data_IF_540317787219
#
_entry.id   IF_540317787219
#
_cell.length_a   1.000
_cell.length_b   1.000
_cell.length_c   1.000
_cell.angle_alpha   90.00
_cell.angle_beta   90.00
_cell.angle_gamma   90.00
#
_symmetry.space_group_name_H-M   'P 1'
#
loop_
_entity.id
_entity.type
_entity.pdbx_description
1 polymer ?
#
# COMPACT_ATOMS: atom_id res chain seq x y z
N UNK A 1 -9.18 2.02 29.80
CA UNK A 1 -9.54 1.25 28.18
C UNK A 1 -10.57 1.98 27.66
N UNK A 2 -11.41 2.60 28.34
CA UNK A 2 -12.89 3.76 27.54
C UNK A 2 -12.02 5.03 27.14
N UNK A 3 -10.97 5.57 27.91
CA UNK A 3 -10.29 7.11 27.29
C UNK A 3 -9.84 6.66 26.20
N UNK A 4 -9.59 5.45 25.87
CA UNK A 4 -8.21 5.49 24.54
C UNK A 4 -9.13 5.40 23.27
N UNK A 5 -8.91 6.33 22.62
CA UNK A 5 -9.91 6.18 21.32
C UNK A 5 -8.66 5.89 19.89
N UNK A 6 -9.30 4.86 18.97
CA UNK A 6 -8.35 4.62 17.73
C UNK A 6 -7.79 6.08 16.87
N UNK A 7 -7.08 6.04 16.06
CA UNK A 7 -5.84 6.97 15.55
C UNK A 7 -7.02 7.28 14.51
N UNK A 8 -7.18 8.48 13.86
CA UNK A 8 -8.06 9.02 13.09
C UNK A 8 -7.71 8.37 11.46
N UNK A 9 -8.30 7.51 10.60
CA UNK A 9 -8.13 6.94 9.53
C UNK A 9 -7.01 6.17 9.50
N UNK A 10 -6.02 5.20 10.47
CA UNK A 10 -5.67 3.91 10.99
C UNK A 10 -5.63 2.96 9.94
N UNK A 11 -4.29 2.97 8.95
CA UNK A 11 -4.43 2.01 7.77
C UNK A 11 -4.21 0.46 7.88
N UNK A 12 -3.90 0.17 9.28
CA UNK A 12 -3.89 -1.34 9.59
C UNK A 12 -4.33 -1.66 10.33
N UNK A 13 -4.98 -2.94 9.45
CA UNK A 13 -6.09 -3.93 10.09
C UNK A 13 -5.55 -4.62 11.80
N UNK A 14 -6.33 -4.74 12.34
CA UNK A 14 -6.26 -5.67 13.30
C UNK A 14 -6.85 -6.62 13.53
N UNK A 15 -6.41 -7.84 13.06
CA UNK A 15 -6.46 -9.48 13.04
C UNK A 15 -6.88 -10.36 14.32
N UNK A 16 -7.72 -10.72 14.52
CA UNK A 16 -7.64 -12.40 15.45
C UNK A 16 -6.91 -13.20 14.31
N UNK A 17 -5.81 -13.23 14.15
CA UNK A 17 -4.98 -14.56 14.00
C UNK A 17 -3.76 -15.39 14.97
N UNK A 18 -3.41 -16.14 14.50
CA UNK A 18 -2.23 -17.21 15.38
C UNK A 18 -1.54 -15.73 16.43
N UNK A 19 -0.97 -15.33 15.52
CA UNK A 19 -0.29 -13.58 16.59
C UNK A 19 -0.83 -13.10 17.42
N UNK A 20 -2.50 -13.00 17.31
CA UNK A 20 -3.50 -12.12 18.44
C UNK A 20 -2.94 -12.90 19.67
N UNK A 21 -3.11 -14.52 19.01
CA UNK A 21 -3.14 -15.73 19.97
C UNK A 21 -2.51 -15.45 21.30
N UNK A 22 -1.26 -15.66 20.16
CA UNK A 22 0.44 -15.37 21.02
C UNK A 22 0.59 -14.36 21.75
N UNK A 23 -0.12 -13.07 21.30
CA UNK A 23 0.06 -11.69 22.39
C UNK A 23 -0.86 -11.78 23.23
N UNK A 24 -2.51 -12.41 23.39
CA UNK A 24 -3.42 -13.03 24.42
C UNK A 24 -2.38 -13.42 25.62
N UNK A 25 -2.02 -14.81 25.53
CA UNK A 25 -1.19 -15.73 26.59
C UNK A 25 0.03 -15.52 26.66
N UNK A 26 0.28 -14.06 25.72
CA UNK A 26 1.98 -13.44 26.80
C UNK A 26 1.56 -12.21 27.67
N UNK A 27 0.16 -11.53 27.37
CA UNK A 27 -0.84 -10.48 28.50
C UNK A 27 -0.89 -11.80 29.64
N UNK A 28 -1.86 -12.67 29.47
CA UNK A 28 -2.13 -13.30 30.52
C UNK A 28 -0.91 -13.77 31.42
N UNK A 29 0.46 -14.14 31.25
CA UNK A 29 1.22 -14.41 32.04
C UNK A 29 1.83 -13.60 32.43
N UNK A 30 2.00 -12.56 31.57
CA UNK A 30 3.21 -11.29 32.20
C UNK A 30 2.75 -9.95 31.83
N UNK A 31 1.59 -9.75 31.60
CA UNK A 31 0.95 -8.47 31.30
C UNK A 31 1.46 -7.73 30.26
N UNK A 32 1.20 -6.67 29.96
CA UNK A 32 1.48 -5.89 28.83
C UNK A 32 2.95 -5.47 29.20
N UNK A 33 4.23 -6.14 28.61
CA UNK A 33 5.30 -5.54 29.42
C UNK A 33 5.84 -4.40 28.29
N UNK A 34 5.28 -4.19 27.56
CA UNK A 34 5.52 -2.77 26.21
C UNK A 34 4.14 -2.06 26.55
N UNK A 35 4.53 -1.07 27.15
CA UNK A 35 3.24 0.31 26.91
C UNK A 35 3.06 0.65 25.54
N UNK A 36 1.89 1.22 25.37
CA UNK A 36 1.51 1.75 23.95
C UNK A 36 2.26 3.24 24.01
N UNK A 37 2.00 3.95 23.14
CA UNK A 37 1.83 5.56 23.14
C UNK A 37 0.84 5.95 22.42
N UNK A 38 0.53 6.93 22.78
CA UNK A 38 -0.45 7.37 22.96
C UNK A 38 -0.56 9.08 23.33
N UNK A 39 -1.50 10.24 22.59
CA UNK A 39 -1.32 11.80 22.83
C UNK A 39 -2.57 11.71 23.26
N UNK A 40 -2.99 13.31 23.94
CA UNK A 40 -3.94 13.87 24.93
C UNK A 40 -4.92 14.02 23.41
N UNK A 41 -6.39 13.97 23.69
CA UNK A 41 -7.54 14.75 22.48
C UNK A 41 -8.35 16.06 23.16
N UNK A 42 -8.57 16.90 22.19
CA UNK A 42 -9.03 18.21 22.58
C UNK A 42 -10.82 17.97 23.71
N UNK A 43 -11.27 16.84 22.99
CA UNK A 43 -12.55 16.39 23.45
C UNK A 43 -12.33 15.54 24.58
N UNK A 44 -11.29 15.60 25.04
CA UNK A 44 -10.68 14.40 26.42
C UNK A 44 -10.68 13.00 26.21
N UNK A 45 -9.78 12.55 26.60
CA UNK A 45 -9.45 10.93 26.81
C UNK A 45 -7.82 11.46 25.93
N UNK A 46 -7.69 10.00 25.25
CA UNK A 46 -6.23 9.56 24.32
C UNK A 46 -6.43 9.25 23.17
N UNK A 47 -5.43 9.34 21.83
CA UNK A 47 -5.91 8.82 20.78
C UNK A 47 -4.30 8.02 20.71
N UNK A 48 -4.68 6.51 20.37
CA UNK A 48 -3.92 5.67 20.12
C UNK A 48 -2.60 6.03 19.10
N UNK A 49 -1.68 5.89 18.99
CA UNK A 49 -0.52 5.91 17.92
C UNK A 49 -0.08 4.72 17.77
N UNK A 50 0.61 4.15 18.55
CA UNK A 50 0.95 3.07 18.88
C UNK A 50 0.57 1.69 19.89
N UNK A 51 0.44 0.40 19.13
CA UNK A 51 -0.20 -0.63 20.19
C UNK A 51 -1.67 -1.06 20.34
N UNK A 52 -2.43 -1.15 19.13
CA UNK A 52 -3.26 -0.83 18.38
C UNK A 52 -3.56 -2.79 18.69
N UNK A 53 -2.72 -3.38 18.21
CA UNK A 53 -2.55 -4.91 18.59
C UNK A 53 -2.86 -5.14 19.86
N UNK A 54 -2.08 -5.05 20.98
CA UNK A 54 -1.62 -4.98 22.08
C UNK A 54 -3.27 -4.70 23.10
N UNK A 55 -3.86 -3.27 22.66
CA UNK A 55 -4.96 -2.64 23.09
C UNK A 55 -6.45 -3.91 22.73
N UNK A 56 -6.07 -4.14 21.71
CA UNK A 56 -7.39 -4.98 21.48
C UNK A 56 -7.05 -6.91 22.33
N UNK A 57 -5.75 -6.92 22.33
CA UNK A 57 -5.22 -8.28 22.95
C UNK A 57 -6.08 -8.01 24.29
N UNK A 58 -5.39 -6.82 25.13
CA UNK A 58 -6.11 -6.68 26.55
C UNK A 58 -7.49 -6.56 26.41
N UNK A 59 -8.74 -6.66 25.57
CA UNK A 59 -9.78 -6.12 25.76
C UNK A 59 -10.20 -7.43 25.49
N UNK A 60 -9.90 -8.09 24.80
CA UNK A 60 -9.91 -10.31 24.52
C UNK A 60 -9.61 -10.28 25.78
N UNK A 61 -8.98 -10.62 26.51
CA UNK A 61 -8.46 -10.70 27.90
C UNK A 61 -9.27 -10.41 29.04
N UNK A 62 -9.93 -9.40 28.76
CA UNK A 62 -10.77 -9.10 29.67
C UNK A 62 -9.59 -7.81 30.77
N UNK A 63 -9.12 -7.30 30.59
CA UNK A 63 -8.20 -6.20 31.05
C UNK A 63 -9.13 -4.58 31.18
N UNK A 64 -9.31 -4.12 32.11
CA UNK A 64 -9.58 -2.83 32.13
C UNK A 64 -8.41 -1.87 31.47
N UNK A 65 -7.24 -1.70 32.26
CA UNK A 65 -6.13 -0.92 31.68
C UNK A 65 -4.95 -1.55 30.72
N UNK A 66 -4.53 -0.42 29.91
CA UNK A 66 -3.06 -0.79 29.58
C UNK A 66 -1.54 0.34 29.82
N UNK A 67 -0.77 -0.01 30.06
CA UNK A 67 -0.15 1.04 30.26
C UNK A 67 -0.11 1.61 29.05
N UNK A 68 0.58 3.32 28.97
CA UNK A 68 0.83 4.03 27.99
C UNK A 68 1.85 4.90 28.18
N UNK A 69 2.73 5.65 27.10
CA UNK A 69 3.26 6.40 27.13
C UNK A 69 2.32 8.02 26.51
N UNK A 70 2.08 8.72 27.53
CA UNK A 70 1.50 10.04 27.20
C UNK A 70 2.28 10.75 26.66
N UNK A 71 2.46 11.28 25.12
CA UNK A 71 3.09 12.67 24.99
C UNK A 71 2.41 13.54 23.74
N UNK A 72 2.94 14.64 24.15
CA UNK A 72 2.09 15.97 23.05
C UNK A 72 2.97 15.86 21.93
N UNK A 73 2.31 15.04 20.36
CA UNK A 73 2.35 15.36 19.21
C UNK A 73 1.48 15.92 19.11
N UNK A 74 1.96 16.46 17.23
CA UNK A 74 0.80 17.11 16.52
C UNK A 74 0.51 16.10 15.60
N UNK A 75 -0.22 16.14 14.87
CA UNK A 75 -1.14 15.33 13.46
C UNK A 75 0.40 14.61 12.60
N UNK A 76 0.79 15.64 12.41
CA UNK A 76 1.95 14.75 11.68
C UNK A 76 3.57 13.86 12.00
N UNK A 77 4.00 14.22 13.54
CA UNK A 77 4.43 13.21 14.29
C UNK A 77 3.76 12.29 14.75
N UNK A 78 2.63 12.36 14.93
CA UNK A 78 1.96 11.25 15.65
C UNK A 78 1.71 9.91 14.39
N UNK A 79 1.67 10.64 12.67
CA UNK A 79 1.59 9.68 11.44
C UNK A 79 2.38 9.12 11.12
N UNK A 80 3.56 9.88 11.34
CA UNK A 80 4.75 9.52 11.02
C UNK A 80 5.26 8.04 12.03
N UNK A 81 4.97 8.41 13.33
CA UNK A 81 5.49 7.48 14.49
C UNK A 81 4.31 6.18 14.32
N UNK A 82 2.69 6.20 14.03
CA UNK A 82 1.88 5.57 13.85
C UNK A 82 2.47 4.40 12.49
N UNK A 83 3.11 5.24 11.35
CA UNK A 83 2.99 4.63 10.18
C UNK A 83 4.49 4.18 10.39
N UNK A 84 5.39 4.77 10.83
CA UNK A 84 6.78 3.88 11.58
C UNK A 84 6.77 2.72 12.34
N UNK A 85 5.93 2.32 13.27
CA UNK A 85 5.86 1.52 14.26
C UNK A 85 5.60 0.33 13.42
N UNK A 86 4.34 0.51 12.22
CA UNK A 86 3.72 -0.91 11.68
C UNK A 86 4.54 -1.22 10.32
N UNK A 87 5.08 -0.26 10.00
CA UNK A 87 5.90 -0.17 8.42
C UNK A 87 6.65 -1.84 8.52
N UNK A 88 6.97 -2.03 9.14
CA UNK A 88 7.82 -3.01 9.00
C UNK A 88 7.54 -4.53 10.14
N UNK A 89 5.88 -4.64 9.77
CA UNK A 89 5.79 -5.88 9.77
C UNK A 89 5.64 -6.60 8.56
N UNK A 90 5.44 -7.75 8.55
CA UNK A 90 6.19 -8.82 7.16
C UNK A 90 4.94 -9.09 6.99
N UNK A 91 3.65 -8.76 7.21
CA UNK A 91 2.31 -9.46 6.94
C UNK A 91 1.21 -8.11 6.53
N UNK A 92 1.79 -7.09 6.27
CA UNK A 92 0.96 -5.91 5.51
C UNK A 92 0.60 -5.81 4.34
N UNK A 93 -0.61 -5.72 4.17
CA UNK A 93 -1.34 -5.76 2.88
C UNK A 93 -0.64 -4.73 1.90
N UNK A 94 -0.85 -5.01 0.75
CA UNK A 94 -0.13 -3.97 -0.44
C UNK A 94 -1.19 -2.30 -0.53
N UNK A 95 -3.14 -2.70 -0.06
CA UNK A 95 -3.44 -1.27 0.45
C UNK A 95 -3.11 -0.59 1.55
N UNK A 96 -2.74 -1.37 2.57
CA UNK A 96 -2.25 -0.77 3.86
C UNK A 96 -0.74 -0.15 3.91
N UNK A 97 -0.14 -0.72 3.38
CA UNK A 97 1.13 -0.54 2.86
C UNK A 97 1.11 0.90 1.85
N UNK A 98 0.29 0.91 0.98
CA UNK A 98 -0.13 2.19 0.36
C UNK A 98 -0.93 3.01 0.84
N UNK A 99 -1.43 3.57 1.67
CA UNK A 99 -2.04 4.18 2.58
C UNK A 99 -1.35 5.16 3.69
N UNK A 100 -0.90 4.34 4.30
CA UNK A 100 0.42 4.20 5.39
C UNK A 100 1.76 5.06 4.32
N UNK A 101 1.94 5.04 3.06
CA UNK A 101 3.25 5.94 2.50
C UNK A 101 2.64 6.88 2.23
N UNK A 102 1.24 6.89 1.24
CA UNK A 102 0.54 8.15 1.50
C UNK A 102 0.16 9.31 2.57
N UNK A 103 0.12 8.73 3.64
CA UNK A 103 -0.47 9.48 5.04
C UNK A 103 1.63 10.04 5.56
N UNK A 104 2.03 9.29 5.87
CA UNK A 104 3.47 9.83 5.91
C UNK A 104 4.37 10.56 4.96
N UNK A 105 3.71 10.62 3.83
CA UNK A 105 4.21 11.37 2.43
C UNK A 105 3.96 12.43 2.65
N UNK A 106 2.46 12.60 3.15
CA UNK A 106 1.56 13.45 3.30
C UNK A 106 1.98 14.63 4.80
N UNK A 107 2.26 13.88 5.66
CA UNK A 107 2.64 14.66 6.97
C UNK A 107 4.29 14.96 6.60
N UNK A 108 5.08 14.55 6.01
CA UNK A 108 6.86 15.05 5.96
C UNK A 108 6.63 16.10 5.14
N UNK A 109 5.68 16.20 4.12
CA UNK A 109 5.30 17.52 3.32
C UNK A 109 4.86 19.10 4.16
N UNK A 110 3.83 18.21 4.79
CA UNK A 110 3.46 19.69 6.01
C UNK A 110 4.71 20.23 7.02
N UNK A 111 5.40 19.28 7.21
CA UNK A 111 6.06 19.80 8.51
C UNK A 111 7.56 20.62 7.76
N UNK A 112 7.56 20.67 6.38
CA UNK A 112 8.53 22.01 5.82
C UNK A 112 9.78 21.35 6.06
N UNK A 113 10.11 20.43 6.61
CA UNK A 113 11.78 20.13 6.82
C UNK A 113 12.54 20.36 5.67
N UNK A 114 12.83 21.21 5.20
CA UNK A 114 14.10 21.26 4.41
C UNK A 114 15.36 20.67 4.52
N UNK A 115 15.04 19.36 5.13
CA UNK A 115 16.13 17.94 4.48
C UNK A 115 16.71 18.70 3.56
N UNK A 116 18.46 18.05 2.97
CA UNK A 116 18.74 17.65 2.09
C UNK A 116 17.75 16.27 1.34
N UNK A 117 17.31 15.82 1.63
CA UNK A 117 17.13 14.41 0.96
C UNK A 117 15.37 14.58 0.14
N UNK A 118 15.07 13.87 -0.68
CA UNK A 118 14.13 13.82 -1.27
C UNK A 118 12.86 13.45 -0.13
N UNK A 119 11.61 14.02 0.20
CA UNK A 119 10.49 13.22 0.87
C UNK A 119 10.44 12.12 0.89
N UNK A 120 10.60 11.35 -0.70
CA UNK A 120 10.04 10.18 -0.58
C UNK A 120 11.36 8.96 0.21
N UNK A 121 12.70 9.39 -0.09
CA UNK A 121 13.60 8.68 0.33
C UNK A 121 13.40 8.72 1.79
N UNK A 122 13.11 9.71 2.63
CA UNK A 122 13.10 9.54 3.89
C UNK A 122 12.01 8.64 4.58
N UNK A 123 10.78 8.88 3.65
CA UNK A 123 9.44 7.70 3.94
C UNK A 123 9.78 6.80 3.38
N UNK A 124 10.90 5.95 2.81
CA UNK A 124 11.14 4.81 2.63
C UNK A 124 12.39 4.27 3.88
N UNK A 125 12.76 5.30 4.77
CA UNK A 125 14.38 4.94 5.33
C UNK A 125 13.66 3.97 6.36
N UNK A 126 12.38 3.86 6.98
CA UNK A 126 12.41 3.41 7.91
C UNK A 126 12.31 1.76 7.54
N UNK A 127 11.47 1.56 6.51
CA UNK A 127 11.50 0.43 5.94
C UNK A 127 12.43 -0.17 5.13
N UNK A 128 13.37 0.29 4.60
CA UNK A 128 14.47 0.07 3.88
C UNK A 128 13.83 0.08 2.53
N UNK A 129 13.26 0.77 1.91
CA UNK A 129 12.80 1.06 0.63
C UNK A 129 13.13 2.14 -0.29
N UNK A 130 13.26 2.11 -1.65
CA UNK A 130 13.81 2.87 -2.67
C UNK A 130 12.28 3.97 -2.97
N UNK A 131 12.75 5.49 -3.09
CA UNK A 131 11.95 6.04 -3.19
C UNK A 131 11.05 6.01 -4.35
N UNK A 132 11.55 4.74 -5.46
CA UNK A 132 10.36 4.49 -6.34
C UNK A 132 9.67 3.61 -5.63
N UNK A 133 9.99 2.60 -5.02
CA UNK A 133 9.12 1.69 -4.52
C UNK A 133 7.93 2.91 -3.42
N UNK A 134 8.47 3.44 -2.53
CA UNK A 134 7.64 4.32 -2.25
C UNK A 134 5.93 5.12 -2.96
N UNK A 135 6.88 5.59 -4.00
CA UNK A 135 6.38 6.92 -5.20
C UNK A 135 5.04 5.56 -5.54
N UNK A 136 5.48 4.24 -5.85
CA UNK A 136 4.43 3.26 -6.49
C UNK A 136 2.99 2.93 -5.48
N UNK A 137 3.68 2.92 -4.46
CA UNK A 137 2.46 2.91 -3.25
C UNK A 137 1.98 4.32 -3.16
N UNK A 138 2.47 5.45 -3.09
CA UNK A 138 1.65 6.45 -2.87
C UNK A 138 0.73 6.56 -4.40
N UNK A 139 1.08 5.97 -5.15
CA UNK A 139 0.44 5.95 -6.59
C UNK A 139 -0.95 5.32 -6.35
N UNK A 140 -0.52 3.79 -5.93
CA UNK A 140 -1.32 2.99 -5.43
C UNK A 140 -2.59 3.30 -4.50
N UNK A 141 -2.13 4.40 -3.33
CA UNK A 141 -3.64 5.12 -2.88
C UNK A 141 -4.55 5.55 -3.48
N UNK A 142 -4.33 5.94 -5.01
CA UNK A 142 -5.54 6.64 -5.39
C UNK A 142 -6.49 5.81 -6.52
N UNK A 143 -6.22 4.34 -6.28
CA UNK A 143 -7.54 3.40 -6.20
C UNK A 143 -8.14 3.60 -5.16
N UNK A 144 -9.19 2.98 -6.00
CA UNK A 144 -10.61 2.86 -5.26
C UNK A 144 -10.39 1.71 -4.23
N UNK A 145 -10.88 1.99 -3.05
CA UNK A 145 -10.95 0.27 -1.86
C UNK A 145 -11.27 -0.81 -2.85
N UNK A 146 -12.26 -0.85 -3.52
CA UNK A 146 -12.72 -1.91 -4.60
C UNK A 146 -11.59 -2.61 -5.31
N UNK A 147 -10.84 -1.87 -6.07
CA UNK A 147 -9.85 -1.99 -6.63
C UNK A 147 -8.20 -2.16 -5.89
N UNK A 148 -8.05 -1.85 -4.36
CA UNK A 148 -7.32 -1.94 -4.10
C UNK A 148 -7.38 -3.29 -3.13
N UNK A 149 -8.91 -3.64 -2.77
CA UNK A 149 -9.15 -5.17 -2.26
C UNK A 149 -9.00 -6.28 -3.46
N UNK A 150 -8.85 -6.07 -4.70
CA UNK A 150 -8.36 -7.02 -5.76
C UNK A 150 -6.79 -6.96 -5.61
N UNK A 151 -6.16 -5.70 -5.75
CA UNK A 151 -4.38 -5.94 -5.46
C UNK A 151 -4.00 -6.86 -4.14
N UNK A 152 -4.77 -6.83 -3.01
CA UNK A 152 -4.72 -7.75 -1.90
C UNK A 152 -4.78 -9.11 -2.29
N UNK A 153 -6.33 -9.34 -2.85
CA UNK A 153 -6.23 -10.89 -3.10
C UNK A 153 -5.86 -10.99 -4.47
N UNK A 154 -4.40 -10.31 -4.71
CA UNK A 154 -3.28 -11.18 -6.23
C UNK A 154 -4.50 -10.76 -7.02
N UNK A 155 -5.46 -10.33 -7.25
CA UNK A 155 -6.34 -10.52 -9.03
C UNK A 155 -5.77 -9.44 -9.89
N UNK A 156 -5.33 -8.24 -9.18
CA UNK A 156 -4.69 -6.83 -10.06
C UNK A 156 -3.22 -7.02 -9.52
N UNK A 157 -1.69 -6.80 -10.01
CA UNK A 157 -0.41 -7.15 -9.85
C UNK A 157 -0.31 -5.51 -9.35
N UNK A 158 0.47 -5.03 -8.31
CA UNK A 158 1.10 -3.59 -7.98
C UNK A 158 1.25 -2.56 -9.47
N UNK A 159 2.21 -3.23 -9.95
CA UNK A 159 2.00 -2.40 -11.78
C UNK A 159 1.02 -2.08 -12.59
N UNK A 160 0.21 -3.09 -12.56
CA UNK A 160 -1.09 -2.30 -13.23
C UNK A 160 -2.25 -2.00 -12.29
N UNK A 161 -2.23 -2.38 -10.76
CA UNK A 161 -2.58 -0.91 -10.10
C UNK A 161 -2.48 0.64 -10.00
N UNK A 162 -0.81 0.75 -10.71
CA UNK A 162 -0.43 1.95 -10.58
C UNK A 162 -0.66 2.23 -11.47
N UNK A 163 -0.95 2.02 -12.93
CA UNK A 163 -1.56 1.99 -14.08
C UNK A 163 -2.60 2.56 -14.01
N UNK A 164 -3.70 2.00 -13.49
CA UNK A 164 -5.19 1.96 -13.27
C UNK A 164 -4.95 3.60 -12.02
N UNK A 165 -4.71 3.76 -11.37
CA UNK A 165 -4.26 4.88 -10.10
C UNK A 165 -4.73 6.45 -11.07
N UNK A 166 -4.29 6.32 -12.09
CA UNK A 166 -3.97 7.54 -13.19
C UNK A 166 -5.44 7.80 -13.57
N UNK A 167 -6.58 6.58 -13.04
CA UNK A 167 -7.78 6.80 -13.81
C UNK A 167 -8.77 7.58 -13.12
N UNK A 168 -9.97 8.40 -13.38
CA UNK A 168 -11.05 8.81 -12.42
C UNK A 168 -11.51 8.08 -11.74
N UNK A 169 -12.67 8.62 -10.85
CA UNK A 169 -13.28 7.69 -10.12
C UNK A 169 -14.27 6.49 -11.10
N UNK A 170 -14.88 7.67 -12.02
CA UNK A 170 -16.10 6.49 -12.67
C UNK A 170 -15.31 6.06 -13.44
N UNK A 171 -13.92 6.13 -14.28
CA UNK A 171 -13.03 5.11 -15.19
C UNK A 171 -12.55 3.88 -14.14
N UNK A 172 -12.31 4.31 -12.62
CA UNK A 172 -11.93 2.71 -11.72
C UNK A 172 -13.23 1.69 -11.75
N UNK A 173 -14.06 2.50 -11.56
CA UNK A 173 -15.63 1.94 -11.30
C UNK A 173 -15.99 0.82 -12.56
N UNK A 174 -15.79 1.76 -14.09
CA UNK A 174 -15.95 1.26 -15.37
C UNK A 174 -15.06 -0.51 -15.11
N UNK A 175 -13.88 -0.01 -14.90
CA UNK A 175 -12.83 -1.70 -14.83
C UNK A 175 -12.90 -2.19 -13.63
N UNK A 176 -13.46 -2.26 -12.56
CA UNK A 176 -14.06 -2.95 -11.38
C UNK A 176 -15.13 -3.72 -12.22
N UNK A 177 -16.08 -3.05 -12.12
CA UNK A 177 -17.36 -3.84 -12.78
C UNK A 177 -16.91 -5.08 -13.95
N UNK A 178 -16.20 -4.24 -15.13
CA UNK A 178 -15.50 -5.75 -15.94
C UNK A 178 -14.81 -6.36 -15.89
N UNK A 179 -14.11 -6.31 -14.81
CA UNK A 179 -13.03 -7.32 -13.82
C UNK A 179 -13.83 -7.94 -12.97
N UNK A 180 -14.75 -7.85 -12.39
CA UNK A 180 -15.54 -8.62 -11.58
C UNK A 180 -16.67 -9.83 -12.27
N UNK A 181 -16.83 -8.77 -13.75
CA UNK A 181 -18.16 -9.49 -14.31
C UNK A 181 -17.01 -10.63 -15.32
N UNK A 182 -16.03 -10.43 -16.29
CA UNK A 182 -15.81 -11.31 -16.91
C UNK A 182 -14.44 -12.06 -16.21
N UNK A 183 -14.19 -11.73 -14.64
CA UNK A 183 -12.72 -12.67 -13.90
C UNK A 183 -11.54 -12.60 -14.43
N UNK A 184 -11.58 -11.52 -15.66
CA UNK A 184 -10.40 -11.28 -16.30
C UNK A 184 -8.86 -11.06 -15.43
N UNK A 185 -8.13 -11.34 -15.96
CA UNK A 185 -6.46 -11.01 -15.06
C UNK A 185 -6.19 -10.39 -15.77
N UNK A 186 -5.84 -8.79 -15.55
CA UNK A 186 -5.35 -7.66 -16.65
C UNK A 186 -4.03 -8.08 -16.58
N UNK A 187 -3.83 -7.50 -17.93
CA UNK A 187 -1.76 -7.54 -18.28
C UNK A 187 -1.60 -6.23 -17.91
N UNK A 188 -0.30 -5.84 -17.59
CA UNK A 188 0.25 -4.27 -18.27
C UNK A 188 0.34 -3.56 -19.24
N UNK A 189 0.00 -4.62 -20.24
CA UNK A 189 0.08 -3.82 -21.36
C UNK A 189 -1.58 -3.12 -21.65
N UNK A 190 -2.52 -3.60 -21.15
CA UNK A 190 -4.09 -3.65 -21.31
C UNK A 190 -4.45 -2.23 -19.73
N UNK A 191 -3.46 -2.34 -18.66
CA UNK A 191 -3.72 -1.66 -17.87
C UNK A 191 -3.12 -0.12 -18.34
N UNK A 192 -1.90 -0.57 -19.19
CA UNK A 192 -1.45 0.82 -19.50
C UNK A 192 -2.07 1.74 -20.71
N UNK A 193 -2.83 0.84 -21.66
CA UNK A 193 -3.92 1.40 -23.19
C UNK A 193 -4.93 2.26 -22.35
N UNK A 194 -5.49 1.69 -21.12
CA UNK A 194 -6.62 1.70 -20.23
C UNK A 194 -6.28 3.46 -19.56
N UNK A 195 -5.01 3.06 -18.96
CA UNK A 195 -4.41 4.94 -18.64
C UNK A 195 -4.32 6.25 -19.42
N UNK A 196 -3.43 5.30 -20.90
CA UNK A 196 -3.65 6.60 -21.57
C UNK A 196 -4.90 6.90 -22.34
N UNK A 197 -5.95 6.42 -22.71
CA UNK A 197 -7.21 6.67 -23.00
C UNK A 197 -8.15 7.36 -21.86
N UNK A 198 -8.13 6.82 -20.70
CA UNK A 198 -8.18 7.29 -19.61
C UNK A 198 -7.85 9.08 -19.26
N UNK A 199 -6.47 9.31 -19.95
CA UNK A 199 -6.08 10.40 -19.95
C UNK A 199 -6.68 11.57 -20.99
N UNK A 200 -6.66 10.82 -22.46
CA UNK A 200 -7.75 11.75 -24.19
C UNK A 200 -8.90 12.17 -23.09
N UNK A 201 -9.55 11.37 -22.17
CA UNK A 201 -10.85 11.39 -21.71
C UNK A 201 -12.15 10.81 -23.03
N UNK A 202 -11.29 9.61 -23.12
CA UNK A 202 -12.11 8.73 -24.12
C UNK A 202 -12.40 7.51 -24.21
N UNK A 203 -11.99 7.14 -22.77
CA UNK A 203 -12.61 5.96 -22.21
C UNK A 203 -13.91 5.98 -21.98
N UNK A 204 -14.40 4.81 -22.15
CA UNK A 204 -16.39 4.90 -22.06
C UNK A 204 -16.40 3.37 -21.50
N UNK A 205 -17.29 2.72 -20.97
CA UNK A 205 -17.29 1.84 -20.33
C UNK A 205 -17.41 0.35 -21.45
N UNK A 206 -17.71 0.55 -22.83
CA UNK A 206 -17.73 -0.38 -23.68
C UNK A 206 -15.67 -0.03 -24.28
N UNK A 207 -14.75 0.53 -24.32
CA UNK A 207 -13.83 0.34 -24.47
C UNK A 207 -13.01 -0.11 -23.65
N UNK A 208 -13.54 -0.02 -22.06
CA UNK A 208 -12.95 -0.49 -21.03
C UNK A 208 -13.15 -2.22 -21.25
N UNK A 209 -14.47 -2.71 -21.67
CA UNK A 209 -14.68 -4.28 -21.91
C UNK A 209 -13.68 -4.75 -23.25
N UNK A 210 -13.67 -3.96 -24.30
CA UNK A 210 -13.12 -4.34 -25.26
C UNK A 210 -11.49 -4.81 -24.70
N UNK A 211 -10.86 -3.39 -24.50
CA UNK A 211 -9.31 -3.60 -24.04
C UNK A 211 -9.50 -4.85 -23.14
N UNK A 212 -10.03 -5.15 -22.39
CA UNK A 212 -9.72 -6.05 -20.89
C UNK A 212 -10.60 -7.33 -21.66
N UNK A 213 -11.38 -7.53 -22.82
CA UNK A 213 -11.69 -9.05 -23.23
C UNK A 213 -10.72 -9.03 -24.09
N UNK A 214 -10.28 -8.45 -24.87
CA UNK A 214 -9.35 -8.75 -26.14
C UNK A 214 -8.28 -10.29 -25.78
N UNK A 215 -8.04 -10.97 -26.69
CA UNK A 215 -7.02 -11.94 -26.48
C UNK A 215 -5.96 -11.25 -26.14
N UNK A 216 -5.17 -12.00 -25.30
CA UNK A 216 -3.53 -11.43 -24.87
C UNK A 216 -3.18 -12.37 -26.11
N UNK A 217 -1.92 -10.91 -26.88
CA UNK A 217 -1.04 -11.24 -28.01
C UNK A 217 -0.31 -12.39 -26.89
N UNK A 218 0.03 -13.89 -27.83
CA UNK A 218 0.43 -14.67 -27.77
C UNK A 218 2.08 -14.24 -27.73
N UNK A 219 2.76 -13.86 -26.76
CA UNK A 219 4.35 -13.67 -26.32
C UNK A 219 5.30 -15.15 -26.83
N UNK A 220 5.55 -15.06 -28.04
CA UNK A 220 6.58 -16.50 -28.03
C UNK A 220 7.58 -15.86 -27.41
N UNK A 221 7.99 -16.49 -26.35
CA UNK A 221 8.85 -16.61 -25.82
C UNK A 221 10.00 -17.54 -26.81
N UNK A 222 11.44 -16.56 -27.61
CA UNK A 222 11.64 -17.16 -28.46
C UNK A 222 13.38 -16.97 -27.45
N UNK A 223 13.80 -18.05 -27.12
CA UNK A 223 15.15 -18.30 -26.61
C UNK A 223 15.93 -18.55 -27.66
N UNK A 224 16.85 -17.18 -27.66
CA UNK A 224 17.80 -17.37 -28.82
C UNK A 224 19.51 -17.72 -27.90
N UNK A 225 19.76 -19.10 -28.53
CA UNK A 225 20.93 -19.54 -27.94
C UNK A 225 21.86 -18.33 -28.22
N UNK A 226 23.20 -17.87 -27.36
CA UNK A 226 23.98 -16.90 -27.24
C UNK A 226 25.12 -16.65 -28.77
N UNK A 227 25.24 -17.96 -28.82
CA UNK A 227 26.39 -18.83 -30.09
C UNK A 227 25.48 -18.31 -31.23
N UNK A 228 24.15 -18.05 -31.31
CA UNK A 228 23.67 -17.80 -32.27
C UNK A 228 23.89 -16.45 -32.09
N UNK A 229 23.95 -15.28 -31.87
CA UNK A 229 23.92 -13.45 -31.42
C UNK A 229 24.88 -13.05 -32.23
N UNK A 230 26.12 -14.14 -31.84
CA UNK A 230 27.44 -13.64 -32.46
C UNK A 230 27.55 -14.15 -33.68
N UNK A 231 26.73 -15.07 -34.60
CA UNK A 231 26.92 -14.44 -35.86
C UNK A 231 26.08 -13.37 -36.54
N UNK A 232 25.40 -12.18 -35.97
CA UNK A 232 24.66 -11.92 -36.96
C UNK A 232 25.81 -10.44 -36.87
N UNK A 233 26.69 -10.38 -35.97
CA UNK A 233 27.73 -9.17 -35.61
C UNK A 233 28.93 -9.46 -36.55
N UNK A 234 29.34 -10.35 -37.15
CA UNK A 234 30.54 -11.03 -37.50
C UNK A 234 30.65 -10.85 -39.24
N UNK A 235 29.38 -10.39 -39.78
CA UNK A 235 29.60 -10.15 -41.52
C UNK A 235 30.81 -9.20 -41.58
N UNK A 236 31.77 -9.71 -42.25
CA UNK A 236 32.63 -8.74 -42.83
C UNK A 236 31.62 -7.64 -43.87
N UNK A 237 32.01 -6.68 -43.48
CA UNK A 237 31.36 -5.55 -44.62
C UNK A 237 32.08 -5.54 -45.62
N UNK A 238 31.34 -5.81 -47.01
CA UNK A 238 32.15 -5.66 -47.90
C UNK A 238 32.76 -4.49 -48.89
N UNK A 239 33.96 -4.43 -47.96
CA UNK A 239 34.79 -2.94 -48.69
C UNK A 239 35.83 -4.06 -49.71
N UNK A 240 36.29 -3.58 -50.88
CA UNK A 240 36.56 -3.20 -51.71
C UNK A 240 36.52 -4.43 -52.97
#
# INVERSE_FOLDING_TARGET
>A
MSELHEFKGHPFKVLDDEKMQETMESIREHGVLMPGIARPMKDGGYEIIAGHRRRHACELVGLTTMPMFIRDYTDDEATIIMVDSNIQREDILPSEKAKAYFMKYEAVKHQGKKGKGNSLDEVGETAGESAKTVQRYIYLAHLSDALLDMVDKKKIGIVQGVELSFLTEQQQEWVQVVLEETGVIISTVQASRLKEHGKSDELTLPMVRLILTEPKPIERKVTIKADKICLLYTSPSPRD
#
